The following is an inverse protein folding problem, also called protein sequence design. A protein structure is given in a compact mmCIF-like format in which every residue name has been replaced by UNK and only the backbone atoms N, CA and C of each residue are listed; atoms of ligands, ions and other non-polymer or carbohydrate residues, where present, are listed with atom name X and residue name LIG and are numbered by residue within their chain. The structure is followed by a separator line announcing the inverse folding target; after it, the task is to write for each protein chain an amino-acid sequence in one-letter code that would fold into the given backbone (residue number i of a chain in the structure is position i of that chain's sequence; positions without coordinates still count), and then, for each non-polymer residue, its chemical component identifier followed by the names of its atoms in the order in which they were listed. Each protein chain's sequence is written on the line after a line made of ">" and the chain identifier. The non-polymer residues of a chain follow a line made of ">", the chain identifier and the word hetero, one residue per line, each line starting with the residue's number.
data_IF_797435423320
#
_entry.id   IF_797435423320
#
_cell.length_a   1.000
_cell.length_b   1.000
_cell.length_c   1.000
_cell.angle_alpha   90.00
_cell.angle_beta   90.00
_cell.angle_gamma   90.00
#
_symmetry.space_group_name_H-M   'P 1'
#
loop_
_entity.id
_entity.type
_entity.pdbx_description
1 polymer ?
#
# COMPACT_ATOMS: atom_id res chain seq x y z
N UNK A 1 10.26 -2.85 38.23
CA UNK A 1 10.29 -4.23 37.11
C UNK A 1 11.49 -4.32 36.68
N UNK A 2 12.74 -2.61 35.95
CA UNK A 2 13.84 -2.75 35.29
C UNK A 2 15.01 -2.84 36.75
N UNK A 3 14.69 -2.51 37.79
CA UNK A 3 15.61 -2.76 38.99
C UNK A 3 15.94 -3.55 40.23
N UNK A 4 15.62 -4.82 39.07
CA UNK A 4 16.42 -6.31 39.80
C UNK A 4 16.69 -7.23 38.95
N UNK A 5 17.25 -7.05 37.53
CA UNK A 5 18.13 -7.15 36.88
C UNK A 5 17.55 -8.26 35.87
N UNK A 6 15.77 -8.65 36.02
CA UNK A 6 15.16 -8.97 35.56
C UNK A 6 15.51 -9.64 34.24
N UNK A 7 15.61 -10.08 33.32
CA UNK A 7 16.19 -10.55 31.84
C UNK A 7 14.84 -10.52 30.88
N UNK A 8 13.49 -10.56 31.97
CA UNK A 8 12.31 -10.65 30.99
C UNK A 8 11.65 -8.88 31.13
N UNK A 9 12.17 -8.55 31.64
CA UNK A 9 12.08 -6.85 31.46
C UNK A 9 12.92 -6.80 30.02
N UNK A 10 14.21 -6.73 30.45
CA UNK A 10 15.43 -6.53 29.21
C UNK A 10 14.79 -6.89 27.68
N UNK A 11 14.47 -8.08 27.97
CA UNK A 11 14.20 -8.81 26.63
C UNK A 11 12.76 -8.09 26.35
N UNK A 12 11.47 -7.90 27.02
CA UNK A 12 10.23 -7.24 26.33
C UNK A 12 10.29 -6.19 25.84
N UNK A 13 11.50 -4.90 26.57
CA UNK A 13 11.87 -3.90 26.34
C UNK A 13 12.67 -3.66 24.60
N UNK A 14 13.54 -4.90 24.61
CA UNK A 14 13.84 -5.59 22.92
C UNK A 14 13.50 -5.65 22.05
N UNK A 15 12.31 -6.45 22.47
CA UNK A 15 11.10 -6.73 21.58
C UNK A 15 10.01 -5.44 21.51
N UNK A 16 9.68 -4.82 21.99
CA UNK A 16 8.82 -3.48 22.08
C UNK A 16 9.53 -2.32 21.25
N UNK A 17 11.02 -2.15 21.60
CA UNK A 17 11.89 -1.50 20.70
C UNK A 17 12.20 -1.49 19.43
N UNK A 18 12.05 -2.76 18.87
CA UNK A 18 12.16 -3.51 17.51
C UNK A 18 10.71 -3.46 17.25
N UNK A 19 10.03 -3.89 18.14
CA UNK A 19 8.01 -3.92 16.73
C UNK A 19 8.18 -2.52 16.39
N UNK A 20 8.18 -1.08 17.46
CA UNK A 20 8.40 -0.07 17.06
C UNK A 20 9.50 0.55 15.53
N UNK A 21 10.30 0.16 16.14
CA UNK A 21 11.40 0.61 15.00
C UNK A 21 11.67 0.06 13.53
N UNK A 22 11.55 -1.20 13.62
CA UNK A 22 11.40 -2.21 12.77
C UNK A 22 9.84 -2.34 11.80
N UNK A 23 9.05 -2.05 12.44
CA UNK A 23 7.48 -2.41 12.09
C UNK A 23 6.84 -1.63 12.01
N UNK A 24 6.50 -0.53 12.90
CA UNK A 24 5.55 0.67 12.89
C UNK A 24 6.23 1.97 12.24
N UNK A 25 7.68 2.03 12.71
CA UNK A 25 8.00 3.40 11.63
C UNK A 25 7.99 3.01 10.63
N UNK A 26 8.37 1.58 9.83
CA UNK A 26 8.55 1.38 8.67
C UNK A 26 6.39 1.31 7.37
N UNK A 27 5.91 1.38 8.21
CA UNK A 27 4.86 1.39 8.02
C UNK A 27 3.92 3.04 7.88
N UNK A 28 4.68 4.13 8.76
CA UNK A 28 4.36 5.21 8.99
C UNK A 28 4.73 5.66 7.75
N UNK A 29 6.55 5.25 7.42
CA UNK A 29 6.76 5.85 6.16
C UNK A 29 6.18 5.53 5.21
N UNK A 30 6.03 4.36 4.73
CA UNK A 30 5.00 3.81 3.56
C UNK A 30 3.54 4.51 3.19
N UNK A 31 2.91 4.76 4.45
CA UNK A 31 1.76 5.70 4.54
C UNK A 31 1.64 7.27 3.76
N UNK A 32 3.21 7.37 4.90
CA UNK A 32 2.83 8.74 4.53
C UNK A 32 3.25 9.05 2.59
N UNK A 33 4.34 7.99 2.23
CA UNK A 33 4.83 8.31 0.84
C UNK A 33 3.00 7.88 0.08
N UNK A 34 2.74 6.91 0.30
CA UNK A 34 1.27 6.92 -0.41
C UNK A 34 0.25 7.68 -0.23
N UNK A 35 0.41 8.47 0.78
CA UNK A 35 -0.28 9.57 1.47
C UNK A 35 -0.01 10.81 0.20
N UNK A 36 1.25 11.31 -0.04
CA UNK A 36 1.57 12.31 -0.52
C UNK A 36 1.95 11.61 -2.57
N UNK A 37 1.86 10.70 -2.70
CA UNK A 37 1.25 9.99 -4.09
C UNK A 37 0.18 10.50 -4.56
N UNK A 38 -0.77 10.07 -3.73
CA UNK A 38 -2.22 10.77 -3.87
C UNK A 38 -2.53 12.29 -3.67
N UNK A 39 -1.67 13.29 -3.06
CA UNK A 39 -1.33 14.78 -2.29
C UNK A 39 -3.12 15.41 -2.27
N UNK A 40 -3.77 15.86 -2.85
CA UNK A 40 -4.96 17.15 -2.46
C UNK A 40 -6.40 16.25 -3.46
N UNK A 41 -6.10 15.12 -3.94
CA UNK A 41 -7.06 14.29 -4.97
C UNK A 41 -8.33 14.35 -4.23
N UNK A 42 -9.56 15.33 -5.08
CA UNK A 42 -10.52 15.26 -4.52
C UNK A 42 -12.00 14.59 -5.47
N UNK A 43 -11.13 13.68 -6.71
CA UNK A 43 -11.86 13.24 -7.68
C UNK A 43 -12.71 11.94 -7.33
N UNK A 44 -13.43 12.01 -7.35
CA UNK A 44 -14.17 10.30 -7.98
C UNK A 44 -13.40 8.76 -7.96
N UNK A 45 -13.49 7.85 -7.26
CA UNK A 45 -12.20 7.15 -7.25
C UNK A 45 -12.86 6.31 -8.84
N UNK A 46 -14.00 6.18 -9.24
CA UNK A 46 -14.30 5.85 -10.72
C UNK A 46 -14.50 6.59 -11.49
N UNK A 47 -13.94 7.78 -11.56
CA UNK A 47 -13.74 8.84 -12.32
C UNK A 47 -13.75 8.03 -14.27
N UNK A 48 -14.70 8.11 -15.18
CA UNK A 48 -14.11 7.98 -16.26
C UNK A 48 -13.63 9.42 -16.80
N UNK A 49 -12.40 9.34 -17.39
CA UNK A 49 -11.92 10.56 -18.35
C UNK A 49 -12.80 10.63 -19.47
N UNK A 50 -12.29 11.97 -19.24
CA UNK A 50 -12.95 12.58 -20.90
C UNK A 50 -11.91 12.27 -22.12
N UNK A 51 -12.51 11.37 -23.05
CA UNK A 51 -11.20 11.33 -24.43
C UNK A 51 -11.71 12.03 -25.02
N UNK A 52 -10.62 12.69 -25.65
CA UNK A 52 -10.67 13.97 -26.20
C UNK A 52 -9.24 14.38 -26.87
N UNK A 53 -9.13 15.18 -27.89
CA UNK A 53 -7.53 15.75 -28.15
C UNK A 53 -7.26 17.47 -27.04
N UNK A 54 -6.14 16.86 -26.43
CA UNK A 54 -5.34 18.28 -25.61
C UNK A 54 -5.74 17.89 -24.04
N UNK A 55 -6.80 16.58 -23.45
CA UNK A 55 -6.71 15.95 -22.41
C UNK A 55 -5.30 14.90 -22.28
N UNK A 56 -4.86 15.52 -20.47
CA UNK A 56 -3.71 15.02 -20.11
C UNK A 56 -4.80 13.34 -19.65
N UNK A 57 -4.26 12.34 -20.05
CA UNK A 57 -4.90 11.06 -19.51
C UNK A 57 -5.16 10.66 -18.02
N UNK A 58 -5.63 10.97 -17.52
CA UNK A 58 -5.83 10.58 -16.07
C UNK A 58 -5.95 9.33 -15.88
N UNK A 59 -4.85 8.84 -14.57
CA UNK A 59 -4.82 7.18 -14.26
C UNK A 59 -3.29 6.67 -15.37
N UNK A 60 -2.41 7.82 -15.42
CA UNK A 60 -1.59 7.27 -16.65
C UNK A 60 -0.32 6.27 -15.38
N UNK A 61 0.32 5.44 -16.19
CA UNK A 61 0.70 4.42 -15.44
C UNK A 61 2.13 4.97 -14.43
N UNK A 62 2.86 5.85 -15.09
CA UNK A 62 3.51 6.37 -13.77
C UNK A 62 2.85 6.61 -12.72
N UNK A 63 1.57 7.79 -12.66
CA UNK A 63 1.33 7.92 -11.62
C UNK A 63 1.01 7.03 -10.47
N UNK A 64 0.54 5.60 -10.76
CA UNK A 64 0.05 4.58 -10.34
C UNK A 64 0.65 3.48 -9.90
N UNK A 65 2.08 3.45 -10.50
CA UNK A 65 3.12 2.73 -10.06
C UNK A 65 4.04 3.09 -8.84
N UNK A 66 4.21 4.13 -8.52
CA UNK A 66 4.62 4.79 -7.32
C UNK A 66 3.71 4.28 -6.03
N UNK A 67 2.35 5.04 -6.14
CA UNK A 67 1.27 4.27 -5.22
C UNK A 67 1.41 2.82 -4.86
N UNK A 68 1.46 2.12 -5.94
CA UNK A 68 1.52 0.13 -5.95
C UNK A 68 2.48 0.10 -4.97
N UNK A 69 4.04 0.41 -5.57
CA UNK A 69 5.62 -0.10 -4.91
C UNK A 69 5.26 0.43 -3.36
N UNK A 70 5.27 1.32 -3.23
CA UNK A 70 4.70 1.83 -1.69
C UNK A 70 3.77 1.11 -0.58
N UNK A 71 2.58 1.02 -1.15
CA UNK A 71 2.02 -0.18 -0.87
C UNK A 71 2.35 -1.55 -0.52
N UNK A 72 3.23 -1.91 -1.33
CA UNK A 72 4.22 -2.90 -1.29
C UNK A 72 4.88 -3.54 -0.02
N UNK A 73 5.43 -1.76 0.11
CA UNK A 73 6.52 -1.83 0.35
C UNK A 73 5.86 -1.97 2.52
N UNK A 74 5.05 -1.48 2.64
CA UNK A 74 3.88 -1.72 3.83
C UNK A 74 3.72 -2.93 4.42
N UNK A 75 3.21 -3.71 2.73
CA UNK A 75 2.69 -5.08 2.94
C UNK A 75 4.23 -6.40 3.22
N UNK A 76 4.85 -5.93 2.56
CA UNK A 76 6.36 -6.93 2.90
C UNK A 76 6.76 -6.69 4.28
N UNK A 77 7.07 -5.37 4.83
CA UNK A 77 7.07 -5.52 6.50
C UNK A 77 6.08 -6.10 7.12
N UNK A 78 4.73 -5.95 7.05
CA UNK A 78 3.46 -6.24 7.83
C UNK A 78 3.21 -8.50 7.51
N UNK A 79 3.64 -8.60 6.42
CA UNK A 79 3.57 -9.91 5.85
C UNK A 79 4.77 -10.20 6.04
N UNK A 80 5.54 -10.03 5.88
CA UNK A 80 7.10 -10.73 5.42
C UNK A 80 7.15 -11.83 4.99
N UNK A 81 7.10 -11.67 3.11
CA UNK A 81 6.73 -12.56 2.45
C UNK A 81 5.21 -13.34 2.59
N UNK A 82 4.42 -13.19 3.68
CA UNK A 82 3.39 -14.80 3.64
C UNK A 82 1.93 -13.68 2.88
N UNK A 83 1.66 -14.41 2.35
CA UNK A 83 0.69 -14.37 1.02
C UNK A 83 0.86 -14.59 -0.31
N UNK A 84 -0.06 -14.61 -1.26
CA UNK A 84 0.39 -15.00 -2.86
C UNK A 84 0.07 -13.43 -2.99
N UNK A 85 0.99 -12.88 -4.00
CA UNK A 85 1.17 -11.91 -4.98
C UNK A 85 0.11 -11.95 -6.02
N UNK A 86 -0.23 -13.42 -6.53
CA UNK A 86 -0.98 -14.11 -8.05
C UNK A 86 -2.26 -14.53 -7.12
N UNK A 87 -2.68 -14.26 -6.22
CA UNK A 87 -4.19 -14.40 -5.61
C UNK A 87 -5.09 -13.61 -5.81
N UNK A 88 -5.93 -14.56 -6.40
CA UNK A 88 -7.20 -13.92 -7.29
C UNK A 88 -6.93 -13.52 -8.92
N UNK A 89 -6.03 -13.52 -9.66
CA UNK A 89 -5.52 -13.27 -10.90
C UNK A 89 -6.06 -14.45 -11.80
N UNK A 90 -6.56 -16.10 -11.73
CA UNK A 90 -7.51 -16.71 -12.42
C UNK A 90 -9.11 -15.83 -12.65
N UNK A 91 -9.17 -14.67 -11.85
CA UNK A 91 -10.79 -14.36 -11.78
C UNK A 91 -10.70 -13.14 -12.24
N UNK A 92 -9.76 -13.08 -13.15
CA UNK A 92 -10.09 -11.21 -14.02
C UNK A 92 -10.81 -11.63 -15.22
N UNK A 93 -11.58 -10.71 -15.49
CA UNK A 93 -13.11 -11.00 -16.91
C UNK A 93 -11.97 -10.63 -17.85
N UNK A 94 -11.94 -12.03 -18.48
CA UNK A 94 -11.02 -12.29 -19.55
C UNK A 94 -11.64 -11.56 -21.11
N UNK A 95 -13.40 -11.42 -20.42
CA UNK A 95 -13.82 -11.24 -22.15
C UNK A 95 -14.12 -9.44 -22.58
N UNK A 96 -13.10 -8.85 -21.59
CA UNK A 96 -13.21 -7.17 -21.78
C UNK A 96 -14.28 -6.70 -22.79
N UNK A 97 -15.97 -7.58 -22.64
CA UNK A 97 -16.79 -6.64 -23.24
C UNK A 97 -17.08 -5.47 -22.37
N UNK A 98 -17.33 -4.16 -22.91
CA UNK A 98 -17.67 -3.09 -22.33
C UNK A 98 -19.39 -2.73 -22.97
N UNK A 99 -19.77 -4.40 -23.43
CA UNK A 99 -21.67 -4.25 -23.30
C UNK A 99 -22.44 -4.63 -22.43
N UNK A 100 -22.40 -4.04 -21.59
CA UNK A 100 -23.32 -3.11 -20.69
C UNK A 100 -24.08 -2.52 -21.34
N UNK A 101 -24.45 -2.07 -22.67
CA UNK A 101 -25.42 -1.49 -22.54
C UNK A 101 -27.44 -2.19 -22.28
N UNK A 102 -27.40 -1.79 -21.34
CA UNK A 102 -28.97 -1.33 -21.57
C UNK A 102 -29.37 -0.33 -20.92
#
# INVERSE_FOLDING_TARGET
>A
MKSEDNPNASATETVANNLVTTTLDKIIEGAKTASDAIGDANDPIGNVAITGAGNVAAGAKGETEDLAKEIKAIVEVVLKGKGNADAGDNKKAEDGNSARGC
#
